data_IF_122058250229
#
_entry.id   IF_122058250229
#
_cell.length_a   1.000
_cell.length_b   1.000
_cell.length_c   1.000
_cell.angle_alpha   90.00
_cell.angle_beta   90.00
_cell.angle_gamma   90.00
#
_symmetry.space_group_name_H-M   'P 1'
#
loop_
_entity.id
_entity.type
_entity.pdbx_description
1 polymer ?
#
# COMPACT_ATOMS: atom_id res chain seq x y z
N UNK A 1 -54.02 -50.79 -48.12
CA UNK A 1 -54.63 -49.87 -47.08
C UNK A 1 -53.75 -48.26 -46.84
N UNK A 2 -54.19 -47.07 -47.17
CA UNK A 2 -54.11 -46.01 -46.28
C UNK A 2 -52.61 -45.19 -45.38
N UNK A 3 -51.85 -44.67 -45.26
CA UNK A 3 -52.42 -42.96 -45.44
C UNK A 3 -50.73 -42.16 -45.16
N UNK A 4 -51.47 -40.87 -45.30
CA UNK A 4 -50.19 -39.98 -45.60
C UNK A 4 -49.47 -38.83 -44.78
N UNK A 5 -48.83 -38.32 -45.03
CA UNK A 5 -48.05 -37.37 -44.56
C UNK A 5 -47.04 -36.76 -44.22
N UNK A 6 -45.54 -35.68 -44.49
CA UNK A 6 -45.34 -34.85 -44.75
C UNK A 6 -44.31 -33.91 -44.77
N UNK A 7 -44.18 -32.93 -45.53
CA UNK A 7 -43.18 -32.11 -45.20
C UNK A 7 -41.43 -31.72 -45.82
N UNK A 8 -40.83 -30.53 -46.45
CA UNK A 8 -41.09 -28.94 -46.28
C UNK A 8 -39.94 -28.34 -47.27
N UNK A 9 -40.06 -27.35 -47.97
CA UNK A 9 -39.19 -26.73 -49.21
C UNK A 9 -37.75 -25.57 -47.80
N UNK A 10 -36.41 -25.33 -48.45
CA UNK A 10 -35.39 -24.18 -49.15
C UNK A 10 -34.93 -24.28 -49.74
N UNK A 11 -34.25 -22.94 -49.85
CA UNK A 11 -34.21 -22.19 -51.08
C UNK A 11 -32.13 -21.64 -51.17
N UNK A 12 -31.83 -21.92 -52.47
CA UNK A 12 -30.81 -21.20 -52.67
C UNK A 12 -29.80 -20.81 -54.09
N UNK A 13 -30.28 -19.72 -54.78
CA UNK A 13 -29.28 -19.39 -56.13
C UNK A 13 -28.44 -18.36 -55.97
N UNK A 14 -27.62 -18.16 -56.48
CA UNK A 14 -26.07 -17.84 -56.74
C UNK A 14 -26.17 -16.74 -57.86
N UNK A 15 -25.03 -16.10 -57.54
CA UNK A 15 -24.22 -14.48 -58.44
C UNK A 15 -24.49 -14.06 -59.86
N UNK A 16 -24.54 -13.16 -60.42
CA UNK A 16 -23.05 -12.44 -61.05
C UNK A 16 -23.34 -10.60 -61.26
N UNK A 17 -22.14 -10.08 -60.96
CA UNK A 17 -22.08 -8.73 -61.31
C UNK A 17 -20.22 -7.96 -61.24
N UNK A 18 -19.98 -7.83 -61.99
CA UNK A 18 -18.47 -7.48 -62.59
C UNK A 18 -18.32 -6.07 -62.31
N UNK A 19 -17.11 -5.24 -62.03
CA UNK A 19 -15.91 -4.71 -62.16
C UNK A 19 -16.43 -2.98 -62.86
N UNK A 20 -15.68 -1.93 -61.94
CA UNK A 20 -14.23 -1.47 -62.96
C UNK A 20 -14.13 -0.39 -61.55
N UNK A 21 -12.30 -0.78 -62.00
CA UNK A 21 -11.42 0.60 -61.55
C UNK A 21 -11.22 1.11 -60.42
N UNK A 22 -10.35 1.56 -59.31
CA UNK A 22 -9.51 1.93 -59.20
C UNK A 22 -7.80 1.60 -58.66
N UNK A 23 -7.27 1.23 -59.78
CA UNK A 23 -5.76 1.16 -60.05
C UNK A 23 -4.86 2.31 -59.11
N UNK A 24 -4.28 2.23 -58.35
CA UNK A 24 -2.96 3.04 -57.63
C UNK A 24 -3.46 3.93 -56.61
N UNK A 25 -3.63 3.22 -55.67
CA UNK A 25 -3.04 3.62 -54.05
C UNK A 25 -2.63 2.69 -53.15
N UNK A 26 -2.34 1.46 -53.57
CA UNK A 26 -2.11 0.44 -52.86
C UNK A 26 -0.71 0.77 -51.74
N UNK A 27 0.26 1.04 -51.92
CA UNK A 27 1.44 1.59 -51.17
C UNK A 27 1.21 2.87 -50.48
N UNK A 28 0.81 4.32 -50.75
CA UNK A 28 0.26 5.09 -50.64
C UNK A 28 -0.81 5.05 -49.52
N UNK A 29 -1.27 4.48 -49.58
CA UNK A 29 -3.03 4.18 -48.54
C UNK A 29 -2.33 2.64 -47.27
N UNK A 30 -1.59 2.12 -47.48
CA UNK A 30 -1.25 1.36 -46.39
C UNK A 30 -0.17 1.90 -46.11
N UNK A 31 1.05 2.74 -45.98
CA UNK A 31 1.86 3.62 -45.48
C UNK A 31 1.13 4.86 -44.94
N UNK A 32 0.03 5.26 -45.27
CA UNK A 32 -0.87 6.05 -43.88
C UNK A 32 -1.57 5.86 -43.18
N UNK A 33 -1.97 4.09 -43.37
CA UNK A 33 -2.48 3.39 -42.27
C UNK A 33 -1.19 3.77 -41.18
N UNK A 34 -0.15 2.84 -41.75
CA UNK A 34 0.92 2.66 -40.91
C UNK A 34 1.61 3.84 -40.21
N UNK A 35 1.18 4.83 -40.83
CA UNK A 35 1.63 6.32 -40.03
C UNK A 35 0.97 6.58 -39.01
N UNK A 36 -0.77 6.58 -39.43
CA UNK A 36 -1.77 6.84 -38.43
C UNK A 36 -1.24 6.23 -37.36
N UNK A 37 -1.19 4.72 -37.36
CA UNK A 37 -1.16 3.70 -36.22
C UNK A 37 0.04 4.12 -35.43
N UNK A 38 1.61 4.19 -36.00
CA UNK A 38 2.07 4.66 -35.49
C UNK A 38 2.45 6.02 -34.70
N UNK A 39 1.89 7.09 -35.31
CA UNK A 39 1.44 8.08 -34.34
C UNK A 39 0.00 7.85 -33.40
N UNK A 40 -0.57 7.35 -33.59
CA UNK A 40 -1.76 6.81 -32.57
C UNK A 40 -1.01 5.93 -31.19
N UNK A 41 -0.40 5.31 -31.75
CA UNK A 41 0.45 4.65 -30.55
C UNK A 41 1.50 5.57 -29.82
N UNK A 42 2.30 6.25 -30.37
CA UNK A 42 3.08 7.32 -29.72
C UNK A 42 2.14 8.56 -28.94
N UNK A 43 1.14 8.84 -29.22
CA UNK A 43 0.29 9.98 -28.67
C UNK A 43 -0.05 8.85 -27.21
N UNK A 44 -0.86 7.88 -27.53
CA UNK A 44 -1.30 6.66 -26.34
C UNK A 44 0.21 6.92 -25.29
N UNK A 45 0.91 6.24 -26.15
CA UNK A 45 2.43 6.53 -24.77
C UNK A 45 2.80 7.48 -24.36
N UNK A 46 2.32 8.63 -24.85
CA UNK A 46 2.47 9.74 -24.28
C UNK A 46 1.82 10.38 -23.14
N UNK A 47 0.68 9.80 -23.45
CA UNK A 47 -0.68 9.85 -22.83
C UNK A 47 -0.76 8.80 -21.30
N UNK A 48 -0.32 7.90 -21.44
CA UNK A 48 0.20 7.05 -20.42
C UNK A 48 1.08 6.92 -19.71
N UNK A 49 2.05 7.25 -20.59
CA UNK A 49 3.56 7.53 -19.69
C UNK A 49 3.89 9.59 -19.95
N UNK A 50 3.45 10.39 -19.30
CA UNK A 50 3.65 11.71 -19.55
C UNK A 50 5.08 11.89 -18.79
N UNK A 51 6.18 12.17 -20.12
CA UNK A 51 7.48 12.81 -19.74
C UNK A 51 8.13 13.12 -18.52
N UNK A 52 8.33 12.25 -17.33
CA UNK A 52 9.12 12.36 -16.06
C UNK A 52 10.75 13.33 -16.15
N UNK A 53 10.97 14.10 -17.29
CA UNK A 53 12.22 14.50 -17.66
C UNK A 53 11.99 15.43 -17.71
N UNK A 54 12.99 16.92 -17.27
CA UNK A 54 13.12 17.97 -17.72
C UNK A 54 13.21 18.79 -18.32
N UNK A 55 13.64 17.98 -20.04
CA UNK A 55 14.48 18.35 -20.82
C UNK A 55 13.13 18.49 -21.32
N UNK A 56 11.82 17.84 -21.76
CA UNK A 56 10.75 17.76 -22.34
C UNK A 56 9.74 18.91 -22.27
N UNK A 57 9.79 19.35 -21.17
CA UNK A 57 8.77 20.66 -21.19
C UNK A 57 8.76 21.77 -21.56
N UNK A 58 10.41 22.21 -21.96
CA UNK A 58 10.24 23.53 -22.97
C UNK A 58 10.30 23.41 -24.32
N UNK A 59 10.09 22.32 -24.72
CA UNK A 59 9.71 21.74 -26.50
C UNK A 59 8.37 21.98 -26.83
N UNK A 60 7.59 22.59 -26.08
CA UNK A 60 6.06 21.90 -26.36
C UNK A 60 4.69 22.04 -25.19
N UNK A 61 5.34 23.34 -24.68
CA UNK A 61 4.04 24.33 -24.12
C UNK A 61 4.78 25.60 -23.52
N UNK A 62 3.63 26.39 -24.30
CA UNK A 62 4.07 28.06 -24.27
C UNK A 62 3.00 28.49 -22.70
N UNK A 63 2.41 27.43 -22.37
CA UNK A 63 1.96 27.61 -20.51
C UNK A 63 3.22 27.60 -20.05
N UNK A 64 3.97 27.89 -18.81
CA UNK A 64 4.90 27.74 -18.09
C UNK A 64 4.95 26.20 -16.92
N UNK A 65 5.73 25.90 -17.17
CA UNK A 65 5.68 24.51 -15.90
C UNK A 65 6.52 24.96 -14.57
N UNK A 66 4.92 24.88 -13.88
CA UNK A 66 5.44 26.07 -12.65
C UNK A 66 7.01 25.14 -11.87
N UNK A 67 7.87 25.59 -11.98
CA UNK A 67 8.93 24.92 -11.15
C UNK A 67 8.18 24.81 -10.11
N UNK A 68 8.38 23.18 -9.49
CA UNK A 68 8.19 23.17 -7.74
C UNK A 68 9.18 23.67 -7.13
N UNK A 69 8.49 24.57 -6.33
CA UNK A 69 9.13 25.68 -5.57
C UNK A 69 9.98 25.05 -4.59
N UNK A 70 11.58 25.42 -5.38
CA UNK A 70 12.80 24.35 -4.44
C UNK A 70 12.39 25.31 -2.95
N UNK A 71 11.76 24.33 -2.05
CA UNK A 71 11.90 24.16 -0.53
C UNK A 71 13.62 24.85 -0.20
N UNK A 72 13.74 25.80 0.26
CA UNK A 72 14.80 26.26 1.08
C UNK A 72 15.42 24.87 1.46
N UNK A 73 16.91 24.76 1.26
CA UNK A 73 17.56 23.55 1.60
C UNK A 73 17.78 23.57 2.99
N UNK A 74 16.75 23.05 3.79
CA UNK A 74 17.12 23.41 5.69
C UNK A 74 17.97 22.62 5.86
N UNK A 75 18.79 23.95 6.41
CA UNK A 75 20.07 23.19 7.29
C UNK A 75 19.52 21.94 8.42
N UNK A 76 20.02 20.67 8.43
CA UNK A 76 20.04 19.99 9.64
C UNK A 76 20.74 20.34 10.85
N UNK A 77 20.15 20.51 12.02
CA UNK A 77 20.45 20.13 13.27
C UNK A 77 21.43 19.02 13.38
N UNK A 78 22.58 19.00 14.25
CA UNK A 78 23.46 17.82 14.41
C UNK A 78 22.96 16.82 14.81
N UNK A 79 22.11 16.92 15.74
CA UNK A 79 21.16 15.82 16.50
C UNK A 79 20.27 14.89 15.29
N UNK A 80 19.80 15.65 14.04
CA UNK A 80 19.45 14.91 13.14
C UNK A 80 20.36 14.80 12.21
N UNK A 81 21.73 15.01 11.95
CA UNK A 81 22.61 14.64 11.50
C UNK A 81 22.85 13.03 11.89
N UNK A 82 23.26 13.60 13.59
CA UNK A 82 23.68 11.98 14.04
C UNK A 82 22.65 11.04 13.73
N UNK A 83 21.40 11.09 14.09
CA UNK A 83 20.43 10.41 14.05
C UNK A 83 20.21 9.48 12.19
N UNK A 84 20.31 10.53 11.48
CA UNK A 84 20.45 9.91 10.23
C UNK A 84 22.13 9.01 9.45
N UNK A 85 23.03 9.46 10.31
CA UNK A 85 24.45 8.60 10.36
C UNK A 85 23.75 7.37 10.90
N UNK A 86 23.39 7.18 12.35
CA UNK A 86 23.17 6.04 13.07
C UNK A 86 22.28 5.25 12.28
N UNK A 87 20.48 5.88 12.08
CA UNK A 87 19.90 4.67 11.29
C UNK A 87 20.31 4.22 9.52
N UNK A 88 21.17 5.13 8.77
CA UNK A 88 21.89 4.82 7.85
C UNK A 88 22.82 3.08 8.02
N UNK A 89 23.37 3.45 9.73
CA UNK A 89 24.16 2.37 9.61
C UNK A 89 23.48 0.80 10.59
N UNK A 90 22.24 1.24 11.06
CA UNK A 90 21.34 0.24 11.13
C UNK A 90 20.47 -0.86 9.95
N UNK A 91 20.50 0.36 9.39
CA UNK A 91 19.98 -0.09 7.65
C UNK A 91 20.81 -1.36 6.94
N UNK A 92 21.87 -0.95 7.42
CA UNK A 92 23.24 -2.11 6.73
C UNK A 92 23.22 -3.40 7.70
N UNK A 93 22.76 -2.76 8.81
CA UNK A 93 22.94 -4.46 9.54
C UNK A 93 21.96 -5.35 8.85
N UNK A 94 22.70 -6.37 8.78
CA UNK A 94 21.69 -7.72 8.26
C UNK A 94 20.78 -7.98 9.10
N UNK A 95 19.66 -8.55 8.32
CA UNK A 95 18.17 -8.89 9.15
C UNK A 95 18.30 -10.01 10.55
N UNK A 96 17.99 -9.63 11.74
CA UNK A 96 18.16 -10.82 12.85
C UNK A 96 17.13 -12.08 12.34
N UNK A 97 17.70 -12.87 12.47
CA UNK A 97 17.06 -14.42 12.20
C UNK A 97 16.51 -14.57 13.18
N UNK A 98 15.62 -14.40 13.85
CA UNK A 98 14.53 -14.99 14.84
C UNK A 98 14.54 -16.58 14.81
N UNK A 99 14.83 -17.31 16.16
CA UNK A 99 14.87 -18.66 15.98
C UNK A 99 12.90 -18.78 15.72
N UNK A 100 12.70 -18.00 17.06
CA UNK A 100 10.99 -17.89 17.46
C UNK A 100 10.07 -16.58 16.93
N UNK A 101 10.05 -16.27 15.66
CA UNK A 101 9.27 -15.36 15.10
C UNK A 101 8.26 -14.75 16.14
N UNK A 102 7.64 -13.88 16.49
CA UNK A 102 6.47 -13.32 17.25
C UNK A 102 6.02 -12.18 16.85
N UNK A 103 5.03 -12.12 17.03
CA UNK A 103 3.94 -10.57 16.77
C UNK A 103 4.18 -9.64 17.71
N UNK A 104 4.28 -8.37 18.09
CA UNK A 104 4.55 -7.60 18.61
C UNK A 104 2.95 -6.90 18.55
N UNK A 105 2.03 -7.03 19.79
CA UNK A 105 0.83 -6.36 20.00
C UNK A 105 1.12 -5.79 20.85
N UNK A 106 0.89 -4.14 20.36
CA UNK A 106 0.98 -2.90 20.53
C UNK A 106 -0.24 -2.32 21.28
N UNK A 107 -0.87 -1.71 22.19
CA UNK A 107 -1.80 -1.31 22.39
C UNK A 107 -2.24 -0.13 23.22
N UNK A 108 -2.25 0.62 22.69
CA UNK A 108 -2.66 2.62 23.11
C UNK A 108 -4.41 2.89 24.18
N UNK A 109 -4.07 2.57 25.32
CA UNK A 109 -4.93 2.32 26.31
C UNK A 109 -4.85 4.09 26.95
N UNK A 110 -6.50 4.03 27.32
CA UNK A 110 -6.40 5.29 28.36
C UNK A 110 -5.97 4.49 29.72
N UNK A 111 -6.37 3.53 29.60
CA UNK A 111 -6.92 2.68 31.00
C UNK A 111 -6.89 1.02 30.63
N UNK A 112 -7.40 0.03 31.84
CA UNK A 112 -8.19 -0.93 31.41
C UNK A 112 -8.67 -1.26 30.20
N UNK A 113 -8.37 -1.97 29.27
CA UNK A 113 -9.05 -2.62 27.19
C UNK A 113 -10.06 -3.13 27.93
N UNK A 114 -11.27 -2.36 27.24
CA UNK A 114 -12.33 -3.34 27.04
C UNK A 114 -12.47 -4.52 26.67
N UNK A 115 -11.77 -4.61 25.59
CA UNK A 115 -11.91 -6.06 24.75
C UNK A 115 -10.93 -7.34 24.88
N UNK A 116 -10.22 -6.94 26.61
CA UNK A 116 -9.12 -7.81 27.02
C UNK A 116 -9.75 -9.47 26.70
N UNK A 117 -11.05 -9.08 27.03
CA UNK A 117 -11.65 -10.89 26.89
C UNK A 117 -11.53 -11.25 25.80
N UNK A 118 -12.06 -10.56 24.82
CA UNK A 118 -12.22 -10.85 23.32
C UNK A 118 -10.50 -11.53 22.71
N UNK A 119 -9.52 -10.98 23.59
CA UNK A 119 -7.71 -10.92 23.32
C UNK A 119 -7.49 -11.97 24.20
N UNK A 120 -8.29 -12.34 24.90
CA UNK A 120 -7.97 -13.28 25.87
C UNK A 120 -7.89 -14.66 24.81
N UNK A 121 -9.22 -14.52 24.62
CA UNK A 121 -9.63 -15.65 23.65
C UNK A 121 -8.64 -16.04 22.49
N UNK A 122 -8.09 -14.95 21.42
CA UNK A 122 -7.53 -15.17 20.53
C UNK A 122 -6.03 -15.24 20.84
N UNK A 123 -5.60 -14.91 22.27
CA UNK A 123 -3.92 -15.59 22.15
C UNK A 123 -4.22 -16.81 22.93
N UNK A 124 -5.24 -17.69 23.27
CA UNK A 124 -5.30 -18.77 24.13
C UNK A 124 -4.54 -19.53 23.06
N UNK A 125 -3.66 -20.46 23.51
CA UNK A 125 -3.04 -21.51 22.29
C UNK A 125 -1.98 -21.15 21.78
N UNK A 126 -1.47 -20.13 21.71
CA UNK A 126 -0.79 -19.02 20.39
C UNK A 126 0.39 -19.22 21.55
N UNK A 127 0.94 -19.14 22.79
CA UNK A 127 2.08 -19.22 23.73
C UNK A 127 3.43 -19.07 23.29
N UNK A 128 4.21 -17.75 23.00
CA UNK A 128 5.30 -17.76 22.67
C UNK A 128 5.60 -17.62 21.26
N UNK A 129 4.43 -17.26 20.88
CA UNK A 129 3.90 -16.80 19.13
C UNK A 129 3.83 -15.26 18.90
N UNK A 130 4.09 -14.24 20.17
CA UNK A 130 3.60 -12.83 20.45
C UNK A 130 4.09 -12.42 21.52
N UNK A 131 4.16 -11.18 21.59
CA UNK A 131 4.36 -10.45 22.84
C UNK A 131 3.64 -9.17 23.05
N UNK A 132 3.03 -9.19 24.11
CA UNK A 132 1.44 -7.59 24.66
C UNK A 132 2.93 -6.45 25.46
N UNK A 133 2.11 -5.41 24.93
CA UNK A 133 2.11 -4.34 25.20
C UNK A 133 1.44 -3.66 25.22
N UNK A 134 1.04 -2.86 26.48
CA UNK A 134 0.13 -2.02 26.81
C UNK A 134 0.49 -0.74 27.10
N UNK A 135 0.15 0.43 26.59
CA UNK A 135 0.30 1.73 27.25
C UNK A 135 -0.57 2.33 28.11
N UNK A 136 -0.60 2.98 29.06
CA UNK A 136 -1.94 2.96 30.14
C UNK A 136 -0.73 4.64 30.44
N UNK A 137 -1.66 5.67 30.34
CA UNK A 137 -1.53 7.16 30.15
C UNK A 137 -2.00 7.18 31.95
N UNK A 138 -2.52 7.03 32.65
CA UNK A 138 -3.75 7.06 33.30
C UNK A 138 -3.22 6.05 34.66
N UNK A 139 -4.05 5.70 35.98
CA UNK A 139 -3.71 4.98 36.89
C UNK A 139 -3.75 3.78 36.14
N UNK A 140 -2.67 2.71 37.35
CA UNK A 140 -2.33 1.50 36.63
C UNK A 140 -3.47 0.56 36.55
N UNK A 141 -3.83 0.09 35.12
CA UNK A 141 -5.06 -0.80 34.62
C UNK A 141 -4.89 -1.91 35.63
N UNK A 142 -6.27 -2.43 35.73
CA UNK A 142 -6.47 -4.15 36.50
C UNK A 142 -6.90 -4.49 35.23
N UNK A 143 -6.02 -5.96 35.17
CA UNK A 143 -6.09 -6.34 33.95
C UNK A 143 -6.96 -7.75 34.52
N UNK A 144 -7.70 -8.53 33.51
CA UNK A 144 -8.57 -9.91 34.22
C UNK A 144 -8.25 -10.83 33.32
N UNK A 145 -7.08 -10.86 31.69
CA UNK A 145 -6.45 -11.54 31.42
C UNK A 145 -5.15 -11.94 31.81
N UNK A 146 -4.95 -13.05 31.96
CA UNK A 146 -2.92 -13.54 32.42
C UNK A 146 -2.13 -12.73 31.51
N UNK A 147 -2.41 -12.71 30.20
CA UNK A 147 -1.75 -11.87 29.02
C UNK A 147 -1.04 -10.50 28.85
N UNK A 148 -2.13 -9.95 29.38
CA UNK A 148 -1.92 -8.10 29.72
C UNK A 148 -1.01 -7.82 31.59
N UNK A 149 -1.44 -9.30 32.68
CA UNK A 149 -0.72 -8.84 33.28
C UNK A 149 0.91 -8.46 33.28
N UNK A 150 0.93 -7.48 34.53
CA UNK A 150 3.01 -6.79 34.11
C UNK A 150 3.02 -6.48 32.85
N UNK A 151 2.26 -6.44 31.68
CA UNK A 151 2.35 -5.68 30.55
C UNK A 151 2.75 -4.23 29.80
N UNK A 152 2.16 -3.36 31.34
CA UNK A 152 2.20 -2.05 31.01
C UNK A 152 3.00 -1.26 30.93
N UNK A 153 3.45 -0.41 29.79
CA UNK A 153 4.38 0.79 29.61
C UNK A 153 4.05 2.54 30.29
N UNK A 154 4.74 2.48 31.19
CA UNK A 154 3.87 3.83 32.08
C UNK A 154 4.36 5.03 31.11
N UNK A 155 3.89 6.23 30.40
CA UNK A 155 3.77 7.04 30.20
C UNK A 155 3.59 7.86 30.19
N UNK A 156 3.23 9.32 29.84
CA UNK A 156 3.04 10.69 30.17
C UNK A 156 1.45 10.72 29.62
N UNK A 157 0.60 11.42 30.02
CA UNK A 157 -0.78 11.98 29.62
C UNK A 157 -0.97 12.03 28.07
N UNK A 158 -1.46 10.86 27.65
CA UNK A 158 -2.14 11.31 26.26
C UNK A 158 -3.29 12.01 26.27
N UNK A 159 -3.30 12.57 24.59
CA UNK A 159 -4.52 13.52 24.45
C UNK A 159 -4.42 13.12 22.94
N UNK A 160 -5.72 12.80 22.69
CA UNK A 160 -6.11 12.59 20.85
C UNK A 160 -5.61 13.47 20.27
N UNK A 161 -5.23 12.79 19.12
CA UNK A 161 -5.06 14.03 17.83
C UNK A 161 -3.65 14.89 18.12
N UNK A 162 -3.19 14.57 19.57
CA UNK A 162 -1.93 15.68 20.24
C UNK A 162 -0.44 15.04 19.52
N UNK A 163 0.35 15.27 19.79
CA UNK A 163 2.10 14.66 19.57
C UNK A 163 2.28 14.07 20.14
N UNK A 164 1.95 14.37 21.98
CA UNK A 164 1.64 13.00 22.99
C UNK A 164 1.11 11.88 22.57
N UNK A 165 0.24 11.60 21.45
CA UNK A 165 -0.02 10.19 21.06
C UNK A 165 1.19 9.37 20.54
N UNK A 166 1.85 10.30 19.28
CA UNK A 166 2.90 10.04 18.70
C UNK A 166 4.09 9.51 19.68
N UNK A 167 4.32 10.32 20.80
CA UNK A 167 5.44 9.89 21.90
C UNK A 167 5.29 9.09 22.64
N UNK A 168 3.68 8.60 22.71
CA UNK A 168 3.30 7.05 23.13
C UNK A 168 3.29 6.02 22.30
N UNK A 169 2.89 6.51 20.93
CA UNK A 169 3.25 5.11 20.46
C UNK A 169 4.83 4.84 20.10
N UNK A 170 5.74 5.64 20.14
CA UNK A 170 7.44 5.86 19.74
C UNK A 170 7.70 4.79 21.01
N UNK A 171 7.06 5.20 21.85
CA UNK A 171 6.98 4.45 23.56
C UNK A 171 6.85 3.05 23.41
N UNK A 172 6.00 2.98 22.72
CA UNK A 172 5.19 1.24 22.57
C UNK A 172 6.48 0.17 21.71
N UNK A 173 6.75 1.24 20.62
CA UNK A 173 7.64 0.56 19.80
C UNK A 173 8.77 0.49 19.96
N UNK A 174 9.01 1.14 20.98
CA UNK A 174 10.98 1.72 21.27
C UNK A 174 11.02 0.00 22.78
N UNK A 175 9.66 -0.15 23.44
CA UNK A 175 9.82 -1.28 24.11
C UNK A 175 9.57 -2.79 23.82
N UNK A 176 8.90 -2.87 22.69
CA UNK A 176 8.77 -3.79 21.40
C UNK A 176 10.01 -4.12 20.68
N UNK A 177 10.86 -3.54 20.09
CA UNK A 177 12.37 -3.53 19.80
C UNK A 177 13.13 -4.16 20.58
N UNK A 178 12.61 -4.03 21.99
CA UNK A 178 14.34 -4.72 22.53
C UNK A 178 14.04 -5.98 22.91
N UNK A 179 13.35 -6.48 21.97
CA UNK A 179 12.91 -7.97 22.52
C UNK A 179 13.35 -8.38 20.24
N UNK A 180 14.21 -9.07 20.10
CA UNK A 180 14.70 -9.11 18.40
C UNK A 180 13.82 -10.23 18.30
N UNK A 181 12.68 -11.68 18.59
CA UNK A 181 12.06 -12.17 18.25
C UNK A 181 10.62 -11.55 17.78
N UNK A 182 10.49 -9.97 18.21
CA UNK A 182 9.34 -9.73 17.62
C UNK A 182 9.94 -8.87 15.74
N UNK A 183 9.01 -9.80 15.08
CA UNK A 183 9.08 -9.26 13.67
C UNK A 183 8.34 -8.70 13.04
N UNK A 184 7.32 -8.72 14.13
CA UNK A 184 6.00 -7.56 13.07
C UNK A 184 5.00 -6.74 14.83
N UNK A 185 4.58 -5.92 13.96
CA UNK A 185 4.34 -5.21 15.01
C UNK A 185 2.61 -4.58 15.00
N UNK A 186 1.98 -4.63 15.42
CA UNK A 186 0.98 -4.64 15.15
C UNK A 186 0.11 -3.25 16.29
N UNK A 187 -0.34 -1.95 15.82
CA UNK A 187 -0.64 -1.14 16.72
C UNK A 187 -2.02 -1.19 16.91
N UNK A 188 -2.79 -1.03 18.11
CA UNK A 188 -4.13 -1.18 18.32
C UNK A 188 -4.51 -0.04 18.78
N UNK A 189 -5.42 0.20 18.97
CA UNK A 189 -6.30 1.20 19.55
C UNK A 189 -7.08 0.49 20.99
N UNK A 190 -7.74 1.33 21.85
CA UNK A 190 -8.63 0.76 23.36
C UNK A 190 -9.61 -0.32 22.72
N UNK A 191 -10.65 0.22 21.62
CA UNK A 191 -11.19 -0.44 21.08
C UNK A 191 -10.95 -1.23 19.94
N UNK A 192 -10.02 -1.80 19.78
CA UNK A 192 -9.50 -2.44 18.80
C UNK A 192 -10.19 -4.35 19.33
N UNK A 193 -10.52 -4.94 18.39
CA UNK A 193 -10.98 -6.30 18.70
C UNK A 193 -9.90 -7.19 17.58
N UNK A 194 -9.63 -8.86 17.11
CA UNK A 194 -8.83 -9.47 16.53
C UNK A 194 -9.94 -9.31 15.28
#
# INVERSE_FOLDING_TARGET
MKKVSAWRRSIGDTMSGSRRRLRLMGPILTWTIVLVSLASIFLFGVYIHPPRSSIACSVFSSGGCAVPEQHPSQELSDDQIAARVVLKEILKIPPIQSKNPKIAFMFLASGSLPSEEIWDNFFRGHEGRFSVYVHSSNEKPVHVSPYFEGRDIRSEKVVWGKISMVDAEKRLLANALVDPDNQQFVLLSESGSP
#
